data_IF_615115725342
#
_entry.id   IF_615115725342
#
_cell.length_a   1.000
_cell.length_b   1.000
_cell.length_c   1.000
_cell.angle_alpha   90.00
_cell.angle_beta   90.00
_cell.angle_gamma   90.00
#
_symmetry.space_group_name_H-M   'P 1'
#
loop_
_entity.id
_entity.type
_entity.pdbx_description
1 polymer ?
#
# COMPACT_ATOMS: atom_id res chain seq x y z
N UNK A 1 1.63 2.26 19.12
CA UNK A 1 1.09 3.00 18.27
C UNK A 1 2.50 3.27 17.80
N UNK A 2 2.66 3.35 16.49
CA UNK A 2 3.68 4.14 16.02
C UNK A 2 3.34 5.94 15.47
N UNK A 3 4.05 6.49 15.33
CA UNK A 3 4.16 7.93 15.07
C UNK A 3 3.55 8.08 13.85
N UNK A 4 4.11 7.37 12.76
CA UNK A 4 3.29 7.23 11.04
C UNK A 4 1.45 6.99 11.64
N UNK A 5 1.29 5.84 12.23
CA UNK A 5 0.41 5.24 12.03
C UNK A 5 -0.78 6.19 13.01
N UNK A 6 -0.06 6.89 14.10
CA UNK A 6 -0.99 8.17 15.01
C UNK A 6 -1.34 9.34 13.55
N UNK A 7 -0.38 9.54 12.99
CA UNK A 7 -0.41 10.84 12.38
C UNK A 7 -1.69 10.47 10.89
N UNK A 8 -1.61 9.39 10.11
CA UNK A 8 -2.53 8.70 9.21
C UNK A 8 -3.56 8.54 9.76
N UNK A 9 -3.62 8.37 10.93
CA UNK A 9 -4.98 7.38 11.79
C UNK A 9 -5.96 9.26 11.73
N UNK A 10 -5.12 10.54 12.14
CA UNK A 10 -5.49 11.51 12.60
C UNK A 10 -5.82 12.43 11.59
N UNK A 11 -4.99 12.25 10.04
CA UNK A 11 -5.50 12.48 9.08
C UNK A 11 -6.72 11.99 8.19
N UNK A 12 -7.17 10.73 8.45
CA UNK A 12 -8.04 9.63 8.56
C UNK A 12 -9.82 10.11 8.98
N UNK A 13 -9.29 10.13 10.46
CA UNK A 13 -10.12 10.99 11.12
C UNK A 13 -10.70 12.14 10.65
N UNK A 14 -10.09 12.86 10.77
CA UNK A 14 -10.45 14.74 10.58
C UNK A 14 -11.27 15.08 9.09
N UNK A 15 -10.54 13.76 7.96
CA UNK A 15 -11.15 13.56 6.43
C UNK A 15 -12.95 12.80 6.81
N UNK A 16 -13.11 12.37 7.93
CA UNK A 16 -14.21 11.74 7.65
C UNK A 16 -15.29 13.06 8.32
N UNK A 17 -14.46 13.74 9.31
CA UNK A 17 -15.59 14.43 9.89
C UNK A 17 -15.63 16.10 9.03
N UNK A 18 -15.01 15.74 7.36
CA UNK A 18 -15.35 16.68 6.34
C UNK A 18 -13.87 17.54 6.04
N UNK A 19 -13.48 17.15 6.54
CA UNK A 19 -11.81 18.06 6.60
C UNK A 19 -11.03 17.72 5.01
N UNK A 20 -11.03 18.57 4.17
CA UNK A 20 -10.78 18.17 2.94
C UNK A 20 -9.17 18.33 2.66
N UNK A 21 -8.85 19.38 3.49
CA UNK A 21 -7.46 19.34 3.33
C UNK A 21 -6.38 18.24 4.25
N UNK A 22 -7.36 17.66 5.13
CA UNK A 22 -7.10 16.58 6.00
C UNK A 22 -6.80 15.54 4.55
N UNK A 23 -8.14 15.38 4.16
CA UNK A 23 -8.51 14.18 3.21
C UNK A 23 -7.09 14.22 1.92
N UNK A 24 -6.77 15.54 1.51
CA UNK A 24 -5.85 15.58 0.39
C UNK A 24 -4.13 15.36 0.92
N UNK A 25 -3.92 15.46 1.94
CA UNK A 25 -2.86 15.31 2.50
C UNK A 25 -2.77 13.67 2.92
N UNK A 26 -3.90 13.07 3.67
CA UNK A 26 -3.99 11.80 3.67
C UNK A 26 -3.62 10.82 2.38
N UNK A 27 -4.10 11.24 1.60
CA UNK A 27 -4.29 10.34 0.32
C UNK A 27 -2.90 11.05 -0.67
N UNK A 28 -2.07 11.93 -0.68
CA UNK A 28 -0.74 11.94 -0.59
C UNK A 28 0.33 11.36 -0.13
N UNK A 29 -0.03 11.04 0.86
CA UNK A 29 1.17 10.60 1.98
C UNK A 29 0.80 8.87 1.68
N UNK A 30 -0.20 8.55 1.87
CA UNK A 30 -0.91 7.18 1.48
C UNK A 30 -0.45 6.72 0.19
N UNK A 31 -0.46 7.52 -0.71
CA UNK A 31 0.18 7.14 -2.48
C UNK A 31 1.66 6.97 -1.53
N UNK A 32 2.52 7.65 -1.48
CA UNK A 32 3.83 7.42 -0.69
C UNK A 32 4.05 6.58 -0.25
N UNK A 33 3.41 5.62 0.63
CA UNK A 33 3.51 4.44 1.73
C UNK A 33 3.29 3.44 1.01
N UNK A 34 2.00 3.55 -0.04
CA UNK A 34 1.64 2.32 -1.03
C UNK A 34 2.86 1.93 -1.96
N UNK A 35 3.09 3.43 -2.64
CA UNK A 35 4.49 3.08 -3.38
C UNK A 35 5.46 2.07 -3.21
N UNK A 36 5.70 2.63 -2.16
CA UNK A 36 7.23 1.78 -1.09
C UNK A 36 6.93 0.47 -1.16
N UNK A 37 5.05 -0.28 -0.45
CA UNK A 37 4.64 -1.59 -0.18
C UNK A 37 4.90 -2.32 -1.54
N UNK A 38 4.36 -2.02 -2.48
CA UNK A 38 4.55 -2.06 -3.86
C UNK A 38 5.61 -2.29 -4.98
N UNK A 39 6.55 -1.57 -4.70
CA UNK A 39 7.48 -1.59 -5.66
C UNK A 39 8.45 -2.84 -5.12
N UNK A 40 9.01 -2.89 -3.65
CA UNK A 40 9.62 -4.00 -2.70
C UNK A 40 8.79 -5.70 -3.18
N UNK A 41 7.11 -5.33 -3.47
CA UNK A 41 6.56 -6.87 -4.08
C UNK A 41 6.58 -7.11 -5.09
N UNK A 42 6.39 -5.74 -6.20
CA UNK A 42 6.44 -6.23 -7.58
C UNK A 42 7.37 -5.56 -8.01
N UNK A 43 8.69 -6.57 -7.36
CA UNK A 43 10.09 -6.49 -8.21
C UNK A 43 10.27 -6.40 -9.89
N UNK A 44 9.81 -7.82 -10.21
CA UNK A 44 9.36 -7.90 -11.45
C UNK A 44 8.43 -7.30 -12.30
N UNK A 45 7.82 -6.53 -12.24
CA UNK A 45 6.81 -5.75 -12.55
C UNK A 45 6.39 -4.14 -11.84
N UNK A 46 7.66 -3.56 -12.78
CA UNK A 46 7.67 -2.11 -12.01
C UNK A 46 6.46 -1.18 -12.45
N UNK A 47 5.96 -1.69 -13.52
CA UNK A 47 5.17 -1.28 -14.21
C UNK A 47 3.60 -0.70 -13.89
N UNK A 48 3.27 -2.42 -13.39
CA UNK A 48 2.33 -2.40 -12.36
C UNK A 48 1.85 -1.38 -10.59
N UNK A 49 2.99 -0.65 -10.61
CA UNK A 49 3.04 -0.26 -9.62
C UNK A 49 2.32 1.22 -9.23
N UNK A 50 2.49 1.70 -10.17
CA UNK A 50 1.73 3.14 -10.24
C UNK A 50 -0.21 2.67 -10.41
N UNK A 51 -0.43 2.13 -10.98
CA UNK A 51 -1.48 1.55 -11.19
C UNK A 51 -1.90 0.90 -10.07
N UNK A 52 -1.59 -0.07 -9.49
CA UNK A 52 -1.81 -0.43 -8.06
C UNK A 52 -2.28 0.78 -7.00
N UNK A 53 -1.12 1.19 -7.12
CA UNK A 53 -1.33 2.22 -6.33
C UNK A 53 -2.77 3.08 -6.51
N UNK A 54 -2.91 3.69 -7.62
CA UNK A 54 -4.01 4.32 -7.74
C UNK A 54 -5.07 3.22 -7.50
N UNK A 55 -5.39 2.21 -8.23
CA UNK A 55 -6.34 1.68 -8.09
C UNK A 55 -6.84 1.51 -6.25
N UNK A 56 -5.58 0.84 -5.69
CA UNK A 56 -5.89 0.72 -3.84
C UNK A 56 -6.22 2.34 -3.32
N UNK A 57 -6.05 3.84 -3.67
CA UNK A 57 -6.11 4.86 -3.43
C UNK A 57 -7.98 5.17 -3.54
N UNK A 58 -8.33 4.63 -4.81
CA UNK A 58 -9.78 5.00 -5.55
C UNK A 58 -10.56 3.68 -4.02
N UNK A 59 -9.89 2.49 -3.90
CA UNK A 59 -10.74 1.64 -3.20
C UNK A 59 -11.08 2.23 -1.97
N UNK A 60 -9.67 2.80 -1.07
CA UNK A 60 -9.89 3.70 0.11
C UNK A 60 -10.86 4.30 0.32
N UNK A 61 -10.42 5.26 -0.83
CA UNK A 61 -11.31 6.46 -0.72
C UNK A 61 -13.05 6.05 -0.76
N UNK A 62 -13.31 5.09 -1.95
CA UNK A 62 -14.61 4.37 -1.35
C UNK A 62 -15.28 3.66 -0.39
N UNK A 63 -14.43 3.11 0.39
CA UNK A 63 -14.13 2.41 1.65
C UNK A 63 -13.94 3.65 2.79
N UNK A 64 -13.48 4.12 2.91
CA UNK A 64 -13.26 5.18 3.52
C UNK A 64 -14.71 5.15 4.94
N UNK A 65 -15.67 5.49 4.85
CA UNK A 65 -16.81 5.96 5.11
C UNK A 65 -17.19 4.44 6.17
N UNK A 66 -16.43 3.02 5.50
CA UNK A 66 -16.69 2.03 7.00
C UNK A 66 -14.98 1.83 7.39
N UNK A 67 -14.66 2.76 7.67
CA UNK A 67 -13.16 2.66 8.36
C UNK A 67 -13.60 2.74 10.38
N UNK A 68 -13.14 1.62 10.88
CA UNK A 68 -13.75 1.49 12.17
C UNK A 68 -12.69 2.01 13.12
N UNK A 69 -13.08 3.46 13.59
CA UNK A 69 -12.09 3.75 14.89
C UNK A 69 -11.64 3.38 15.45
N UNK A 70 -11.64 2.19 15.93
CA UNK A 70 -11.02 0.85 16.65
C UNK A 70 -9.87 0.34 16.06
N UNK A 71 -9.85 0.61 15.16
CA UNK A 71 -8.81 -0.23 14.24
C UNK A 71 -7.78 0.24 14.13
N UNK A 72 -6.67 -0.07 13.96
CA UNK A 72 -5.46 0.21 13.37
C UNK A 72 -5.45 1.25 11.91
N UNK A 73 -5.23 2.33 11.54
CA UNK A 73 -5.91 2.94 10.12
C UNK A 73 -4.95 1.92 9.10
N UNK A 74 -3.42 1.88 9.57
CA UNK A 74 -2.80 1.15 8.57
C UNK A 74 -2.71 -0.12 8.44
N UNK A 75 -3.24 -1.01 8.83
CA UNK A 75 -4.19 -2.23 9.00
C UNK A 75 -4.59 -2.37 8.04
N UNK A 76 -5.80 -1.37 8.58
CA UNK A 76 -6.92 -1.25 7.42
C UNK A 76 -6.87 -1.29 5.94
N UNK A 77 -5.82 -0.35 5.60
CA UNK A 77 -5.11 0.10 4.42
C UNK A 77 -4.68 -0.88 3.67
N UNK A 78 -3.63 -1.48 4.30
CA UNK A 78 -2.78 -2.76 4.01
C UNK A 78 -3.53 -4.13 3.96
N UNK A 79 -4.47 -4.15 4.12
CA UNK A 79 -5.42 -5.16 4.07
C UNK A 79 -6.07 -5.00 2.55
N UNK A 80 -6.62 -3.82 2.26
CA UNK A 80 -6.61 -3.28 0.74
C UNK A 80 -5.88 -3.28 0.04
N UNK A 81 -4.72 -3.04 0.10
CA UNK A 81 -3.75 -2.64 -0.83
C UNK A 81 -3.23 -4.59 -1.16
N UNK A 82 -3.25 -5.26 -0.09
CA UNK A 82 -2.39 -6.77 -0.16
C UNK A 82 -3.95 -7.36 -1.08
N UNK A 83 -5.33 -6.89 -0.64
CA UNK A 83 -6.39 -7.76 -1.56
C UNK A 83 -5.88 -7.21 -3.07
N UNK A 84 -5.77 -6.24 -3.74
CA UNK A 84 -5.45 -5.25 -4.90
C UNK A 84 -3.89 -6.59 -5.36
N UNK A 85 -3.10 -6.54 -4.75
CA UNK A 85 -1.58 -7.14 -4.53
C UNK A 85 -2.15 -8.58 -5.23
N UNK A 86 -2.56 -9.28 -4.31
CA UNK A 86 -3.08 -10.90 -4.61
C UNK A 86 -4.09 -11.08 -5.73
N UNK A 87 -5.10 -9.94 -6.19
CA UNK A 87 -6.02 -10.02 -7.58
C UNK A 87 -4.73 -9.70 -8.57
N UNK A 88 -4.00 -8.84 -8.59
CA UNK A 88 -2.81 -8.86 -9.66
C UNK A 88 -2.26 -9.69 -9.63
N UNK A 89 -1.73 -10.71 -8.82
CA UNK A 89 -0.68 -11.48 -9.47
C UNK A 89 -1.48 -12.67 -9.71
N UNK A 90 -2.71 -13.15 -9.09
CA UNK A 90 -3.35 -13.92 -9.86
C UNK A 90 -4.17 -13.63 -11.50
N UNK A 91 -4.00 -12.26 -11.97
CA UNK A 91 -4.48 -12.15 -12.83
C UNK A 91 -3.10 -12.44 -13.89
N UNK A 92 -1.98 -12.18 -13.78
CA UNK A 92 -0.38 -12.08 -14.09
C UNK A 92 -0.25 -14.00 -14.38
N UNK A 93 -0.59 -14.91 -13.17
CA UNK A 93 -0.42 -16.36 -13.45
C UNK A 93 -1.29 -16.79 -14.10
N UNK A 94 -2.60 -16.51 -14.38
CA UNK A 94 -3.15 -16.89 -16.03
C UNK A 94 -3.14 -16.66 -16.95
N UNK A 95 -2.45 -15.30 -17.23
CA UNK A 95 -2.13 -14.36 -18.34
C UNK A 95 -0.78 -15.91 -18.96
N UNK A 96 0.30 -15.54 -17.92
CA UNK A 96 1.15 -17.09 -18.31
C UNK A 96 1.18 -18.09 -18.52
N UNK A 97 -0.11 -19.00 -17.78
CA UNK A 97 -0.16 -19.76 -18.07
C UNK A 97 -1.22 -20.22 -19.70
N UNK A 98 -1.89 -19.27 -19.97
CA UNK A 98 -2.01 -19.15 -21.32
C UNK A 98 -1.71 -19.25 -22.45
N UNK A 99 -0.56 -18.66 -22.09
CA UNK A 99 0.74 -18.13 -23.28
C UNK A 99 1.96 -18.68 -23.24
N UNK A 100 1.88 -20.27 -22.36
CA UNK A 100 3.11 -21.17 -22.59
C UNK A 100 2.26 -22.84 -22.53
N UNK A 101 2.25 -23.79 -23.40
CA UNK A 101 2.47 -24.78 -22.94
C UNK A 101 3.16 -25.58 -21.62
N UNK A 102 2.46 -25.77 -20.70
CA UNK A 102 2.56 -26.51 -19.85
C UNK A 102 4.34 -27.03 -19.63
N UNK A 103 5.15 -26.29 -18.63
CA UNK A 103 5.72 -26.70 -18.04
C UNK A 103 5.68 -26.93 -16.40
N UNK A 104 5.74 -27.73 -15.92
CA UNK A 104 5.22 -27.89 -14.36
C UNK A 104 6.54 -27.66 -13.29
N UNK A 105 6.86 -26.44 -12.87
CA UNK A 105 7.69 -26.27 -11.73
C UNK A 105 7.45 -24.65 -11.56
N UNK A 106 5.89 -24.46 -10.86
CA UNK A 106 5.68 -22.85 -10.28
C UNK A 106 5.31 -22.71 -8.41
N UNK A 107 7.03 -23.11 -8.11
CA UNK A 107 7.41 -22.82 -6.67
C UNK A 107 6.74 -21.63 -5.80
N UNK A 108 5.06 -21.66 -5.68
CA UNK A 108 5.03 -20.50 -5.84
C UNK A 108 4.16 -20.03 -4.34
N UNK A 109 5.26 -18.82 -3.76
CA UNK A 109 4.99 -17.91 -2.32
C UNK A 109 4.13 -18.64 -1.18
N UNK A 110 5.38 -18.58 -0.48
CA UNK A 110 4.90 -19.05 1.10
C UNK A 110 4.82 -17.86 1.38
N UNK A 111 3.80 -16.92 2.57
CA UNK A 111 3.52 -15.61 2.88
C UNK A 111 4.48 -15.79 4.27
N UNK A 112 6.38 -15.25 4.42
CA UNK A 112 6.64 -14.86 5.50
C UNK A 112 6.16 -14.43 6.72
N UNK A 113 6.24 -14.66 7.96
CA UNK A 113 5.66 -14.25 9.27
C UNK A 113 6.01 -12.38 9.64
N UNK A 114 6.80 -11.50 8.48
CA UNK A 114 7.14 -10.56 8.69
C UNK A 114 6.32 -9.49 8.55
N UNK A 115 4.90 -9.81 8.43
CA UNK A 115 3.93 -8.85 7.80
C UNK A 115 3.59 -7.70 9.12
N UNK A 116 3.77 -7.98 10.31
CA UNK A 116 3.93 -6.78 11.55
C UNK A 116 5.06 -6.30 12.03
N UNK A 117 6.43 -6.50 11.29
CA UNK A 117 7.42 -5.79 11.64
C UNK A 117 7.73 -4.62 10.22
N UNK A 118 7.25 -4.95 8.92
CA UNK A 118 7.20 -3.78 8.13
C UNK A 118 6.49 -2.62 8.16
N UNK A 119 5.78 -2.55 9.24
CA UNK A 119 5.44 -1.08 10.07
C UNK A 119 5.78 0.04 10.48
N UNK A 120 6.91 -0.74 11.01
CA UNK A 120 8.41 -0.12 11.80
C UNK A 120 9.28 -0.38 10.73
N UNK A 121 9.60 -0.94 9.71
CA UNK A 121 11.38 -0.66 9.10
C UNK A 121 11.21 0.41 8.22
N UNK A 122 9.84 0.93 7.91
CA UNK A 122 9.40 1.84 7.05
C UNK A 122 9.80 3.54 6.36
N UNK A 123 10.50 3.62 8.04
CA UNK A 123 10.80 5.18 8.48
C UNK A 123 12.15 5.72 8.26
N UNK A 124 12.63 4.51 7.29
CA UNK A 124 14.24 4.53 8.01
C UNK A 124 15.19 5.59 6.68
N UNK A 125 14.65 5.86 5.34
CA UNK A 125 14.68 6.00 4.44
C UNK A 125 14.70 7.07 3.38
N UNK A 126 14.00 8.53 4.05
CA UNK A 126 13.14 9.49 3.25
C UNK A 126 13.53 10.82 3.76
N UNK A 127 14.49 11.08 4.81
CA UNK A 127 14.92 12.15 5.26
C UNK A 127 16.48 12.40 4.64
N UNK A 128 17.11 12.61 3.75
CA UNK A 128 18.72 13.22 2.89
C UNK A 128 18.52 14.23 2.31
N UNK A 129 17.98 14.74 1.58
CA UNK A 129 18.43 16.34 0.74
C UNK A 129 17.60 17.26 0.92
N UNK A 130 17.77 18.68 1.11
CA UNK A 130 19.27 19.13 1.44
C UNK A 130 18.71 20.75 2.40
N UNK A 131 19.62 20.66 2.70
CA UNK A 131 19.39 22.22 3.71
C UNK A 131 20.54 22.52 3.68
N UNK A 132 20.93 23.37 2.64
CA UNK A 132 22.49 24.30 2.66
C UNK A 132 22.46 24.74 0.79
N UNK A 133 22.44 26.17 0.57
CA UNK A 133 23.34 26.79 1.66
C UNK A 133 22.94 28.65 1.18
N UNK A 134 22.62 29.33 1.95
CA UNK A 134 23.09 30.56 1.98
C UNK A 134 21.97 31.68 0.71
#
# INVERSE_FOLDING_TARGET
>A
MSETEKHIRGLLLRSLDGDAKAYQLFLKELAGLLRGYFRRRLASLPDEVEDLVQESLLAIHNKRHTYDPNQPATAWIYAIAKYKLIDLLRRHERYDKRTDPLDENTTLFTPSEDEAADARRDMGSSQKTENKAR
#
